data_IF_260975440911
#
_entry.id   IF_260975440911
#
_cell.length_a   1.000
_cell.length_b   1.000
_cell.length_c   1.000
_cell.angle_alpha   90.00
_cell.angle_beta   90.00
_cell.angle_gamma   90.00
#
_symmetry.space_group_name_H-M   'P 1'
#
loop_
_entity.id
_entity.type
_entity.pdbx_description
1 polymer ?
#
# COMPACT_ATOMS: atom_id res chain seq x y z
N UNK A 1 11.98 7.58 1.94
CA UNK A 1 11.59 8.68 1.64
C UNK A 1 9.92 8.72 1.92
N UNK A 2 9.06 8.42 1.23
CA UNK A 2 7.75 8.97 0.54
C UNK A 2 6.74 8.56 2.12
N UNK A 3 7.52 6.68 2.65
CA UNK A 3 6.92 6.32 3.98
C UNK A 3 7.44 7.02 5.59
N UNK A 4 8.21 7.61 5.31
CA UNK A 4 8.86 8.19 6.29
C UNK A 4 9.88 7.38 6.86
N UNK A 5 10.47 6.40 6.26
CA UNK A 5 11.46 4.83 6.55
C UNK A 5 12.79 5.94 6.52
N UNK A 6 13.57 4.44 6.83
CA UNK A 6 14.74 4.73 7.36
C UNK A 6 15.75 4.24 5.97
N UNK A 7 16.73 4.83 5.62
CA UNK A 7 17.17 4.31 4.21
C UNK A 7 18.44 3.84 4.74
N UNK A 8 18.90 2.41 4.85
CA UNK A 8 20.34 2.18 5.29
C UNK A 8 21.47 2.96 3.75
N UNK A 9 22.46 2.74 4.86
CA UNK A 9 23.85 3.57 3.45
C UNK A 9 24.27 2.43 2.97
N UNK A 10 23.98 0.84 3.27
CA UNK A 10 24.46 -0.25 2.97
C UNK A 10 23.52 -1.29 2.90
N UNK A 11 23.17 -1.67 1.58
CA UNK A 11 21.99 -3.09 1.38
C UNK A 11 22.90 -3.80 0.22
N UNK A 12 22.10 -4.99 0.42
CA UNK A 12 23.07 -6.48 -0.44
C UNK A 12 21.88 -6.56 -0.84
N UNK A 13 22.37 -8.08 -1.75
CA UNK A 13 21.49 -9.16 -2.23
C UNK A 13 21.97 -10.48 -1.92
N UNK A 14 21.05 -11.17 -1.82
CA UNK A 14 20.81 -12.77 -1.33
C UNK A 14 20.19 -13.63 -1.72
N UNK A 15 20.89 -14.70 -2.04
CA UNK A 15 20.19 -15.68 -2.79
C UNK A 15 19.13 -16.41 -1.82
N UNK A 16 17.53 -16.25 -2.12
CA UNK A 16 16.53 -17.04 -1.44
C UNK A 16 16.58 -18.11 -2.64
N UNK A 17 16.97 -19.52 -1.94
CA UNK A 17 17.42 -21.06 -2.84
C UNK A 17 16.22 -21.26 -2.80
N UNK A 18 15.38 -22.47 -3.79
CA UNK A 18 14.11 -22.95 -3.65
C UNK A 18 14.35 -23.93 -5.51
N UNK A 19 14.01 -24.82 -5.60
CA UNK A 19 13.70 -25.14 -6.54
C UNK A 19 11.92 -25.21 -7.40
N UNK A 20 11.63 -24.88 -8.26
CA UNK A 20 10.58 -24.32 -8.81
C UNK A 20 10.72 -24.52 -10.48
N UNK A 21 9.72 -24.97 -11.35
CA UNK A 21 9.67 -25.36 -12.64
C UNK A 21 9.60 -23.11 -13.01
N UNK A 22 9.78 -22.15 -12.37
CA UNK A 22 9.54 -20.89 -13.04
C UNK A 22 10.46 -20.14 -12.56
N UNK A 23 11.23 -20.90 -12.10
CA UNK A 23 12.50 -20.08 -11.37
C UNK A 23 13.84 -20.65 -11.78
N UNK A 24 14.72 -20.40 -13.16
CA UNK A 24 15.29 -21.21 -13.87
C UNK A 24 16.96 -20.84 -13.05
N UNK A 25 17.09 -20.10 -12.21
CA UNK A 25 18.38 -20.13 -11.40
C UNK A 25 18.46 -21.02 -10.52
N UNK A 26 17.27 -21.49 -10.00
CA UNK A 26 17.24 -22.28 -8.93
C UNK A 26 17.82 -21.37 -7.18
N UNK A 27 16.98 -20.25 -7.58
CA UNK A 27 17.11 -19.21 -5.98
C UNK A 27 16.80 -18.26 -7.14
N UNK A 28 16.03 -17.13 -6.01
CA UNK A 28 15.77 -15.66 -6.16
C UNK A 28 16.52 -14.96 -5.74
N UNK A 29 16.78 -13.75 -6.49
CA UNK A 29 17.72 -12.82 -6.02
C UNK A 29 16.67 -11.47 -5.38
N UNK A 30 16.73 -11.78 -4.15
CA UNK A 30 16.38 -10.84 -2.89
C UNK A 30 17.43 -9.89 -1.96
N UNK A 31 16.30 -9.81 -0.72
CA UNK A 31 17.32 -8.77 -0.03
C UNK A 31 16.82 -9.75 1.66
N UNK A 32 17.76 -9.97 2.26
CA UNK A 32 17.53 -10.46 3.26
C UNK A 32 17.71 -9.83 4.36
N UNK A 33 19.15 -9.82 4.91
CA UNK A 33 19.16 -8.84 6.33
C UNK A 33 19.12 -7.30 6.05
N UNK A 34 19.72 -7.10 5.33
CA UNK A 34 20.10 -5.53 4.86
C UNK A 34 19.26 -5.34 3.98
N UNK A 35 17.32 -4.74 4.00
CA UNK A 35 16.84 -4.54 3.09
C UNK A 35 16.73 -2.98 2.62
N UNK A 36 16.31 -2.50 1.37
CA UNK A 36 16.88 -0.99 1.01
C UNK A 36 15.99 0.03 1.73
N UNK A 37 14.77 -0.51 2.15
CA UNK A 37 14.00 0.29 3.43
C UNK A 37 13.79 -0.65 4.76
N UNK A 38 14.18 0.40 5.56
CA UNK A 38 13.81 -0.17 7.25
C UNK A 38 12.70 0.76 7.42
N UNK A 39 11.63 0.32 8.38
CA UNK A 39 10.60 1.24 9.04
C UNK A 39 9.41 1.62 7.76
N UNK A 40 8.89 2.60 8.53
CA UNK A 40 7.81 3.44 7.95
C UNK A 40 6.51 3.35 8.19
N UNK A 41 5.55 4.58 7.93
CA UNK A 41 4.61 4.73 8.23
C UNK A 41 3.35 4.98 7.03
N UNK A 42 2.02 4.30 7.04
CA UNK A 42 1.49 4.73 5.73
C UNK A 42 0.11 5.06 6.37
N UNK A 43 -0.47 6.13 6.82
CA UNK A 43 -1.28 6.65 7.25
C UNK A 43 -3.01 6.75 6.04
N UNK A 44 -3.85 5.94 7.03
CA UNK A 44 -5.20 5.81 5.80
C UNK A 44 -6.53 5.77 6.50
N UNK A 45 -7.71 5.92 5.76
CA UNK A 45 -8.78 6.35 6.66
C UNK A 45 -9.57 4.91 6.37
N UNK A 46 -10.83 4.74 7.20
CA UNK A 46 -11.60 3.98 6.99
C UNK A 46 -12.83 4.53 7.03
N UNK A 47 -13.83 4.28 6.68
CA UNK A 47 -15.44 4.53 6.32
C UNK A 47 -16.09 4.02 7.47
N UNK A 48 -16.86 4.68 8.41
CA UNK A 48 -17.88 4.11 9.10
C UNK A 48 -18.88 4.05 8.19
N UNK A 49 -19.55 3.10 7.45
CA UNK A 49 -20.71 2.81 7.02
C UNK A 49 -22.00 3.14 7.04
N UNK A 50 -22.29 3.40 8.74
CA UNK A 50 -23.17 3.45 9.38
C UNK A 50 -23.44 5.01 9.90
N UNK A 51 -22.71 5.31 9.97
CA UNK A 51 -22.99 6.76 10.11
C UNK A 51 -22.10 7.84 9.39
N UNK A 52 -21.47 7.76 8.59
CA UNK A 52 -20.68 8.10 7.55
C UNK A 52 -19.90 9.13 7.81
N UNK A 53 -18.78 8.73 9.06
CA UNK A 53 -17.85 9.00 9.73
C UNK A 53 -16.33 8.51 9.15
N UNK A 54 -14.86 9.20 9.49
CA UNK A 54 -14.36 8.52 8.98
C UNK A 54 -13.06 8.39 10.03
N UNK A 55 -12.43 7.20 10.21
CA UNK A 55 -11.54 6.46 11.58
C UNK A 55 -10.20 6.66 10.75
N UNK A 56 -9.46 7.21 11.48
CA UNK A 56 -7.66 7.07 10.76
C UNK A 56 -7.02 6.42 10.91
N UNK A 57 -6.45 5.32 10.87
CA UNK A 57 -5.86 4.88 11.08
C UNK A 57 -4.49 4.02 10.39
N UNK A 58 -3.41 3.59 11.04
CA UNK A 58 -1.47 3.76 10.27
C UNK A 58 -1.29 2.47 10.37
N UNK A 59 -0.52 2.11 9.34
CA UNK A 59 0.04 0.73 9.34
C UNK A 59 1.45 1.11 9.24
N UNK A 60 2.24 -0.04 10.34
CA UNK A 60 3.61 0.55 10.61
C UNK A 60 4.02 -0.44 9.51
N UNK A 61 5.38 -0.04 8.52
CA UNK A 61 5.86 -0.96 7.81
C UNK A 61 7.52 -1.71 9.06
N UNK A 62 7.74 -3.03 8.37
CA UNK A 62 8.81 -3.57 8.98
C UNK A 62 10.07 -3.09 8.22
N UNK A 63 9.83 -3.36 6.60
CA UNK A 63 10.26 -3.60 5.64
C UNK A 63 10.01 -2.98 4.74
N UNK A 64 10.97 -2.70 3.44
CA UNK A 64 10.64 -2.85 1.88
C UNK A 64 12.03 -3.12 1.42
N UNK A 65 11.41 -4.24 0.42
CA UNK A 65 13.20 -4.72 -0.33
C UNK A 65 12.81 -5.25 -1.69
N UNK A 66 14.21 -5.27 -2.64
CA UNK A 66 14.30 -5.19 -3.67
C UNK A 66 14.18 -6.68 -4.09
N UNK A 67 13.43 -7.76 -5.10
CA UNK A 67 13.41 -8.89 -5.27
C UNK A 67 13.21 -8.94 -6.87
N UNK A 68 13.70 -10.59 -7.55
CA UNK A 68 13.03 -10.49 -8.74
C UNK A 68 11.67 -11.64 -8.81
N UNK A 69 11.27 -11.45 -9.84
CA UNK A 69 10.07 -12.17 -9.82
C UNK A 69 10.15 -13.44 -10.86
N UNK A 70 9.18 -14.57 -10.69
CA UNK A 70 9.84 -15.39 -11.18
C UNK A 70 8.81 -15.36 -12.36
N UNK A 71 9.05 -16.62 -13.34
CA UNK A 71 8.09 -16.83 -14.36
C UNK A 71 6.59 -16.98 -14.11
N UNK A 72 5.99 -17.21 -15.13
CA UNK A 72 4.82 -17.93 -15.12
C UNK A 72 4.04 -19.21 -15.69
N UNK A 73 3.42 -19.84 -14.45
CA UNK A 73 3.38 -21.09 -15.16
C UNK A 73 1.92 -20.95 -15.86
N UNK A 74 1.50 -22.03 -16.94
CA UNK A 74 0.46 -22.27 -17.11
C UNK A 74 -0.17 -23.57 -16.88
N UNK A 75 -0.91 -24.12 -16.81
CA UNK A 75 -1.31 -26.05 -16.26
C UNK A 75 -2.45 -26.01 -17.76
N UNK A 76 -1.91 -27.19 -18.21
CA UNK A 76 -2.73 -27.35 -19.30
C UNK A 76 -3.08 -29.24 -19.48
N UNK A 77 -3.86 -29.86 -18.62
CA UNK A 77 -3.99 -31.04 -18.48
C UNK A 77 -2.73 -31.71 -17.74
N UNK A 78 -2.42 -32.59 -17.95
CA UNK A 78 -0.53 -32.87 -16.61
C UNK A 78 0.42 -32.07 -17.47
N UNK A 79 0.29 -31.72 -18.06
CA UNK A 79 1.40 -30.49 -18.44
C UNK A 79 1.67 -29.18 -18.18
N UNK A 80 2.95 -28.95 -17.44
CA UNK A 80 2.98 -27.11 -17.52
C UNK A 80 3.82 -26.54 -18.11
N UNK A 81 3.16 -25.25 -18.59
CA UNK A 81 4.27 -24.64 -19.37
C UNK A 81 4.37 -23.60 -18.46
N UNK A 82 5.62 -22.91 -19.32
CA UNK A 82 6.90 -22.12 -18.28
C UNK A 82 6.51 -20.89 -19.55
N UNK A 83 6.37 -19.77 -19.17
CA UNK A 83 6.43 -18.47 -19.71
C UNK A 83 7.83 -17.76 -18.69
N UNK A 84 9.06 -17.57 -19.73
CA UNK A 84 9.96 -16.64 -19.00
C UNK A 84 9.87 -15.37 -19.24
N UNK A 85 8.80 -14.71 -19.78
CA UNK A 85 8.91 -13.17 -20.29
C UNK A 85 8.95 -12.44 -18.78
N UNK A 86 7.91 -12.97 -18.02
CA UNK A 86 7.96 -11.86 -16.65
C UNK A 86 9.23 -12.69 -15.31
N UNK A 87 9.90 -13.37 -15.59
CA UNK A 87 11.31 -14.10 -14.70
C UNK A 87 12.13 -12.34 -14.83
N UNK A 88 12.51 -12.84 -13.54
CA UNK A 88 13.50 -11.47 -13.01
C UNK A 88 12.84 -9.66 -13.50
N UNK A 89 11.63 -9.76 -13.75
CA UNK A 89 10.78 -8.18 -13.59
C UNK A 89 11.04 -8.16 -11.63
N UNK A 90 11.57 -6.25 -11.90
CA UNK A 90 11.76 -5.85 -10.37
C UNK A 90 10.58 -5.59 -9.74
N UNK A 91 10.69 -6.42 -8.23
CA UNK A 91 9.70 -6.21 -7.55
C UNK A 91 10.35 -5.32 -6.09
N UNK A 92 8.82 -5.07 -5.32
CA UNK A 92 9.28 -4.21 -4.28
C UNK A 92 8.26 -4.94 -3.47
N UNK A 93 8.96 -6.09 -2.54
CA UNK A 93 7.99 -6.97 -1.33
C UNK A 93 8.03 -5.66 0.03
N UNK A 94 7.02 -5.72 0.32
CA UNK A 94 6.73 -5.04 1.67
C UNK A 94 5.87 -5.33 2.36
N UNK A 95 7.01 -5.32 3.68
CA UNK A 95 6.19 -6.07 4.57
C UNK A 95 5.62 -5.14 5.86
N UNK A 96 4.37 -4.90 6.25
CA UNK A 96 3.60 -4.98 7.21
C UNK A 96 4.21 -5.39 8.93
N UNK A 97 4.56 -4.57 10.24
CA UNK A 97 4.42 -5.23 11.20
C UNK A 97 2.76 -5.56 11.25
N UNK A 98 2.22 -6.28 12.43
CA UNK A 98 1.15 -7.12 12.33
C UNK A 98 0.39 -6.33 13.53
N UNK A 99 0.13 -4.81 12.86
CA UNK A 99 -0.93 -4.00 13.53
C UNK A 99 -2.59 -3.68 12.84
N UNK A 100 -2.55 -4.80 11.73
CA UNK A 100 -4.07 -4.67 11.18
C UNK A 100 -5.17 -5.26 12.13
N UNK A 101 -6.33 -4.80 12.66
CA UNK A 101 -7.14 -5.68 13.57
C UNK A 101 -8.36 -5.31 12.57
N UNK A 102 -8.55 -5.18 11.51
CA UNK A 102 -9.99 -5.00 10.74
C UNK A 102 -9.93 -5.53 9.46
N UNK A 103 -11.04 -6.26 9.02
CA UNK A 103 -11.10 -6.67 7.30
C UNK A 103 -10.85 -4.98 6.78
N UNK A 104 -11.70 -4.09 7.23
CA UNK A 104 -12.11 -2.65 6.58
C UNK A 104 -10.51 -2.30 7.19
N UNK A 105 -10.00 -2.05 7.54
CA UNK A 105 -8.30 -1.53 7.87
C UNK A 105 -7.24 -2.00 7.07
N UNK A 106 -7.51 -3.19 7.06
CA UNK A 106 -6.40 -3.91 5.84
C UNK A 106 -6.86 -3.76 4.33
N UNK A 107 -7.99 -3.75 4.20
CA UNK A 107 -8.29 -3.11 3.09
C UNK A 107 -8.24 -1.42 2.43
N UNK A 108 -8.37 -0.81 3.41
CA UNK A 108 -7.86 0.43 3.62
C UNK A 108 -6.69 0.93 3.31
N UNK A 109 -5.55 0.08 4.12
CA UNK A 109 -4.64 0.33 3.73
C UNK A 109 -3.84 -0.24 2.26
N UNK A 110 -4.16 -1.10 2.15
CA UNK A 110 -3.61 -1.99 0.39
C UNK A 110 -4.08 -1.22 -0.61
N UNK A 111 -5.36 -0.37 -0.70
CA UNK A 111 -6.03 0.90 -1.48
C UNK A 111 -4.80 2.53 -1.20
N UNK A 112 -4.44 2.36 -0.08
CA UNK A 112 -3.62 3.61 0.07
C UNK A 112 -2.48 3.25 -0.39
N UNK A 113 -1.89 2.16 0.00
CA UNK A 113 -0.60 1.83 -0.49
C UNK A 113 -0.62 1.53 -2.25
N UNK A 114 -2.01 1.32 -2.81
CA UNK A 114 -2.35 1.36 -4.23
C UNK A 114 -2.04 2.80 -4.75
N UNK A 115 -2.30 3.87 -4.28
CA UNK A 115 -2.58 5.09 -4.43
C UNK A 115 -1.39 5.85 -4.27
N UNK A 116 -0.33 5.86 -3.39
CA UNK A 116 0.85 5.95 -2.85
C UNK A 116 2.02 5.49 -3.97
N UNK A 117 1.79 4.46 -4.27
CA UNK A 117 2.75 3.99 -5.20
C UNK A 117 2.05 4.94 -6.86
N UNK A 118 1.17 4.18 -7.20
CA UNK A 118 0.52 5.10 -8.05
C UNK A 118 0.89 6.45 -8.12
N UNK A 119 1.29 7.05 -7.49
CA UNK A 119 1.69 8.79 -7.27
C UNK A 119 2.76 8.56 -7.56
N UNK A 120 3.73 7.75 -6.71
CA UNK A 120 4.74 8.28 -7.08
C UNK A 120 5.45 7.38 -8.59
N UNK A 121 4.62 7.15 -9.22
CA UNK A 121 4.81 6.78 -10.34
C UNK A 121 6.09 5.22 -10.48
N UNK A 122 5.99 4.55 -9.46
CA UNK A 122 6.96 3.19 -9.43
C UNK A 122 5.96 2.13 -10.14
N UNK A 123 4.65 2.20 -10.10
CA UNK A 123 3.91 1.20 -10.56
C UNK A 123 2.54 1.30 -11.12
N UNK A 124 2.24 1.06 -11.79
CA UNK A 124 0.54 0.84 -12.28
C UNK A 124 -0.37 0.06 -11.37
N UNK A 125 0.29 -0.57 -10.31
CA UNK A 125 -0.29 -1.15 -9.53
C UNK A 125 -1.47 -2.49 -9.78
N UNK A 126 -1.41 -2.35 -10.67
CA UNK A 126 -2.62 -2.95 -11.29
C UNK A 126 -2.95 -4.66 -11.10
N UNK A 127 -4.04 -5.02 -9.71
CA UNK A 127 -4.03 -6.13 -9.21
C UNK A 127 -4.72 -7.29 -10.57
N UNK A 128 -5.34 -6.98 -11.31
CA UNK A 128 -5.92 -7.82 -12.50
C UNK A 128 -4.96 -7.69 -13.42
N UNK A 129 -4.10 -7.20 -13.71
CA UNK A 129 -2.56 -7.15 -14.72
C UNK A 129 -1.32 -8.43 -13.61
N UNK A 130 -1.25 -8.41 -12.47
CA UNK A 130 -0.71 -9.10 -11.48
C UNK A 130 0.49 -7.68 -10.86
N UNK A 131 0.38 -7.16 -10.99
CA UNK A 131 1.17 -5.55 -10.66
C UNK A 131 1.17 -5.62 -9.68
N UNK A 132 0.26 -5.84 -8.68
CA UNK A 132 0.49 -5.37 -7.30
C UNK A 132 -0.33 -7.48 -6.83
N UNK A 133 0.17 -7.61 -5.37
CA UNK A 133 -0.11 -9.53 -4.98
C UNK A 133 0.28 -8.59 -3.54
N UNK A 134 -0.68 -9.45 -2.85
CA UNK A 134 -0.48 -9.42 -1.22
C UNK A 134 -0.83 -10.58 -0.79
N UNK A 135 -0.48 -10.99 0.33
CA UNK A 135 -0.35 -12.50 1.18
C UNK A 135 -0.72 -11.80 2.39
N UNK A 136 -2.03 -12.40 3.16
CA UNK A 136 -2.85 -12.16 4.35
C UNK A 136 -1.79 -13.20 5.32
N UNK A 137 -1.51 -12.41 6.44
CA UNK A 137 -1.12 -13.40 7.61
C UNK A 137 -1.78 -13.07 8.46
N UNK A 138 -2.75 -14.11 8.73
CA UNK A 138 -3.47 -13.66 10.40
C UNK A 138 -3.75 -14.97 11.35
N UNK A 139 -3.45 -13.89 12.77
CA UNK A 139 -3.73 -15.18 13.96
C UNK A 139 -4.84 -14.05 14.52
N UNK A 140 -5.73 -14.80 15.15
CA UNK A 140 -6.53 -14.33 16.82
C UNK A 140 -6.10 -14.50 17.99
N UNK A 141 -6.08 -13.28 18.45
CA UNK A 141 -6.01 -12.94 20.02
C UNK A 141 -7.18 -12.91 20.91
N UNK A 142 -6.67 -13.55 22.39
CA UNK A 142 -7.72 -13.51 23.27
C UNK A 142 -7.40 -12.26 23.91
N UNK A 143 -8.34 -11.85 24.46
CA UNK A 143 -8.32 -10.49 25.97
C UNK A 143 -6.80 -10.16 26.40
N UNK A 144 -6.27 -12.05 27.11
CA UNK A 144 -4.99 -11.07 28.02
C UNK A 144 -3.81 -10.95 26.60
N UNK A 145 -3.64 -11.50 25.90
CA UNK A 145 -2.97 -11.50 24.52
C UNK A 145 -3.15 -9.85 23.78
N UNK A 146 -4.00 -9.62 23.99
CA UNK A 146 -4.25 -7.96 23.12
C UNK A 146 -4.04 -7.14 24.24
N UNK A 147 -4.40 -6.90 25.60
CA UNK A 147 -3.82 -6.45 27.04
C UNK A 147 -2.02 -6.36 26.98
N UNK A 148 -1.50 -7.73 26.88
CA UNK A 148 0.09 -7.63 26.79
C UNK A 148 0.61 -7.29 25.66
N UNK A 149 0.10 -7.07 24.68
CA UNK A 149 0.42 -6.81 23.23
C UNK A 149 1.11 -8.27 22.65
N UNK A 150 0.93 -9.57 22.90
CA UNK A 150 1.28 -10.57 22.82
C UNK A 150 1.03 -11.34 21.80
N UNK A 151 1.62 -11.48 20.43
CA UNK A 151 1.03 -12.37 19.46
C UNK A 151 0.67 -13.88 19.41
N UNK A 152 -0.25 -14.45 19.16
CA UNK A 152 -0.96 -16.30 19.17
C UNK A 152 0.72 -16.72 18.61
N UNK A 153 0.74 -17.71 19.33
CA UNK A 153 1.87 -18.94 18.69
C UNK A 153 1.68 -19.65 17.24
N UNK A 154 0.58 -19.18 16.73
CA UNK A 154 0.08 -19.76 15.39
C UNK A 154 -0.22 -18.41 14.57
N UNK A 155 0.04 -19.35 13.06
CA UNK A 155 -0.06 -18.13 12.43
C UNK A 155 -0.83 -18.65 10.95
N UNK A 156 -1.68 -18.65 10.38
CA UNK A 156 -2.01 -18.79 9.12
C UNK A 156 -2.59 -17.63 7.98
N UNK A 157 -1.45 -18.17 6.61
CA UNK A 157 -1.47 -17.59 5.90
C UNK A 157 -2.00 -17.39 4.22
N UNK A 158 -2.93 -16.42 3.94
CA UNK A 158 -3.57 -17.16 2.84
C UNK A 158 -3.50 -16.07 1.81
N UNK A 159 -2.94 -16.78 0.52
CA UNK A 159 -2.58 -16.43 -0.72
C UNK A 159 -3.44 -16.72 -2.16
N UNK A 160 -3.09 -16.18 -3.07
CA UNK A 160 -3.91 -16.14 -4.10
C UNK A 160 -5.62 -15.13 -3.97
N UNK A 161 -5.07 -14.13 -3.19
CA UNK A 161 -6.28 -12.95 -3.07
C UNK A 161 -5.88 -11.66 -4.13
N UNK A 162 -6.69 -11.92 -5.20
CA UNK A 162 -5.99 -11.22 -6.53
C UNK A 162 -7.19 -9.39 -6.62
N UNK A 163 -8.22 -9.39 -5.51
CA UNK A 163 -8.56 -7.88 -5.10
C UNK A 163 -8.62 -7.72 -4.05
N UNK A 164 -8.71 -6.33 -3.67
CA UNK A 164 -9.24 -5.65 -2.25
C UNK A 164 -10.59 -6.45 -1.54
N UNK A 165 -11.30 -6.20 -2.65
CA UNK A 165 -12.89 -6.84 -2.30
C UNK A 165 -12.42 -8.98 -1.45
N UNK A 166 -11.74 -9.35 -2.68
CA UNK A 166 -11.18 -10.83 -1.60
C UNK A 166 -10.78 -10.77 -1.04
N UNK A 167 -9.61 -10.00 -0.82
CA UNK A 167 -8.98 -9.44 0.70
C UNK A 167 -9.77 -9.61 2.20
N UNK A 168 -10.80 -8.81 1.76
CA UNK A 168 -11.84 -8.75 3.08
C UNK A 168 -13.00 -9.57 3.52
N UNK A 169 -13.31 -10.03 2.18
CA UNK A 169 -14.01 -11.50 2.28
C UNK A 169 -12.88 -13.00 2.83
N UNK A 170 -11.34 -12.71 2.39
CA UNK A 170 -10.18 -13.93 3.11
C UNK A 170 -10.45 -13.82 4.20
N UNK A 171 -10.54 -12.18 4.73
CA UNK A 171 -9.94 -11.79 6.35
C UNK A 171 -11.22 -12.04 7.61
N UNK A 172 -12.67 -12.21 6.50
CA UNK A 172 -13.60 -12.28 7.31
C UNK A 172 -13.88 -13.90 7.47
N UNK A 173 -13.84 -14.58 6.29
CA UNK A 173 -13.73 -15.79 6.38
C UNK A 173 -12.80 -16.64 7.62
N UNK A 174 -11.61 -16.16 7.37
CA UNK A 174 -10.57 -16.50 8.12
C UNK A 174 -10.49 -16.50 9.83
N UNK A 175 -11.26 -15.60 9.91
CA UNK A 175 -11.50 -15.08 11.68
C UNK A 175 -12.66 -15.94 11.84
N UNK A 176 -13.74 -16.28 11.20
CA UNK A 176 -14.90 -16.73 11.17
C UNK A 176 -14.21 -18.36 11.81
N UNK A 177 -13.51 -18.79 10.78
CA UNK A 177 -12.93 -20.06 10.84
C UNK A 177 -11.97 -20.25 11.88
N UNK A 178 -10.73 -19.73 12.20
CA UNK A 178 -10.30 -19.41 13.94
C UNK A 178 -11.44 -19.58 14.98
N UNK A 179 -12.26 -18.40 15.08
CA UNK A 179 -13.13 -18.56 15.93
C UNK A 179 -13.99 -19.59 16.17
N UNK A 180 -14.02 -19.98 15.35
CA UNK A 180 -15.31 -21.45 15.63
C UNK A 180 -13.97 -22.53 16.50
N UNK A 181 -12.77 -22.57 15.79
CA UNK A 181 -12.16 -23.70 16.37
C UNK A 181 -11.23 -23.36 17.76
N UNK A 182 -11.22 -21.92 17.78
CA UNK A 182 -10.77 -21.69 19.69
C UNK A 182 -12.05 -22.06 20.24
N UNK A 183 -13.56 -21.51 19.82
CA UNK A 183 -14.65 -22.05 20.59
C UNK A 183 -14.22 -23.33 21.17
N UNK A 184 -14.22 -24.23 20.00
CA UNK A 184 -13.95 -25.52 20.59
C UNK A 184 -12.89 -26.19 21.21
N UNK A 185 -12.17 -25.43 21.33
CA UNK A 185 -10.78 -25.58 21.97
C UNK A 185 -9.44 -26.01 20.91
N UNK A 186 -9.24 -26.23 19.95
CA UNK A 186 -8.50 -25.79 19.23
C UNK A 186 -7.55 -24.86 18.80
N UNK A 187 -6.38 -25.18 18.94
CA UNK A 187 -5.35 -24.15 18.57
C UNK A 187 -5.29 -24.45 16.44
N UNK A 188 -5.62 -23.23 15.53
CA UNK A 188 -5.13 -23.14 14.52
C UNK A 188 -3.60 -23.69 14.17
N UNK A 189 -3.46 -24.31 13.88
CA UNK A 189 -2.37 -24.82 12.81
C UNK A 189 -1.67 -23.94 12.16
N UNK A 190 -0.09 -24.12 12.13
CA UNK A 190 0.88 -23.46 11.40
C UNK A 190 0.43 -23.52 9.85
N UNK A 191 -0.01 -22.78 8.62
CA UNK A 191 -0.64 -23.59 7.54
C UNK A 191 -0.29 -22.47 6.17
N UNK A 192 -0.24 -22.44 5.01
CA UNK A 192 -0.67 -22.19 3.82
C UNK A 192 -1.44 -22.41 3.43
N UNK A 193 -2.74 -21.57 2.84
CA UNK A 193 -4.05 -21.53 2.61
C UNK A 193 -4.24 -20.99 1.01
N UNK A 194 -5.23 -21.16 0.65
CA UNK A 194 -5.44 -20.39 -0.57
C UNK A 194 -6.93 -20.47 -0.59
N UNK A 195 -7.19 -19.07 -1.19
CA UNK A 195 -8.65 -18.81 -1.38
C UNK A 195 -9.01 -19.05 -2.84
N UNK A 196 -10.15 -19.25 -2.57
CA UNK A 196 -11.02 -19.77 -3.68
C UNK A 196 -12.26 -18.69 -3.80
N UNK A 197 -11.98 -17.82 -4.89
CA UNK A 197 -13.27 -16.77 -5.02
C UNK A 197 -14.52 -17.04 -5.53
N UNK A 198 -14.22 -17.94 -5.91
CA UNK A 198 -15.87 -18.71 -7.02
C UNK A 198 -16.74 -19.57 -5.42
N UNK A 199 -15.91 -19.79 -4.76
CA UNK A 199 -16.51 -20.44 -3.49
C UNK A 199 -16.47 -19.84 -1.87
N UNK A 200 -15.94 -18.46 -2.18
CA UNK A 200 -16.00 -17.60 -0.32
C UNK A 200 -15.19 -18.03 0.32
N UNK A 201 -14.34 -19.34 -0.16
CA UNK A 201 -13.55 -20.30 1.16
C UNK A 201 -12.16 -20.11 1.16
N UNK A 202 -11.42 -20.61 2.06
CA UNK A 202 -9.89 -20.84 1.88
C UNK A 202 -10.00 -22.12 2.38
N UNK A 203 -8.86 -22.74 1.27
CA UNK A 203 -8.60 -24.00 1.20
C UNK A 203 -7.37 -23.99 2.07
N UNK A 204 -6.94 -25.57 2.74
CA UNK A 204 -5.34 -26.06 2.99
C UNK A 204 -4.74 -26.50 1.89
N UNK A 205 -3.30 -25.38 1.83
CA UNK A 205 -2.19 -25.70 0.55
C UNK A 205 -1.60 -27.37 0.83
N UNK A 206 -0.36 -26.93 2.30
CA UNK A 206 0.31 -27.05 2.51
C UNK A 206 0.42 -26.88 4.08
N UNK A 207 0.75 -27.92 4.44
CA UNK A 207 0.98 -28.10 6.21
C UNK A 207 2.70 -27.28 6.10
N UNK A 208 2.61 -26.17 6.82
CA UNK A 208 4.26 -25.76 7.14
C UNK A 208 5.12 -26.71 7.53
N UNK A 209 4.77 -28.25 8.20
CA UNK A 209 5.65 -29.17 8.59
C UNK A 209 7.21 -28.88 8.30
N UNK A 210 7.72 -28.67 6.62
CA UNK A 210 8.43 -28.39 6.07
C UNK A 210 8.51 -26.57 5.52
N UNK A 211 9.61 -25.91 6.93
CA UNK A 211 9.90 -24.84 6.36
C UNK A 211 11.13 -24.74 5.86
N UNK A 212 10.82 -25.07 4.47
CA UNK A 212 12.12 -24.77 3.56
C UNK A 212 12.98 -23.96 4.17
N UNK A 213 14.18 -24.91 4.23
CA UNK A 213 15.26 -23.49 4.84
C UNK A 213 16.05 -23.05 3.24
N UNK A 214 15.64 -22.01 3.18
CA UNK A 214 15.68 -21.47 1.83
C UNK A 214 17.50 -21.03 1.65
N UNK A 215 18.29 -21.18 3.06
CA UNK A 215 19.68 -21.30 2.99
C UNK A 215 20.04 -20.13 2.23
N UNK A 216 19.31 -18.71 3.28
CA UNK A 216 19.68 -17.36 2.85
C UNK A 216 21.51 -17.30 2.65
N UNK A 217 22.17 -16.81 1.42
CA UNK A 217 23.66 -16.21 1.48
C UNK A 217 23.71 -14.85 1.11
N UNK A 218 24.62 -14.39 0.98
CA UNK A 218 25.10 -13.35 0.02
C UNK A 218 24.99 -13.49 -1.09
N UNK A 219 24.59 -12.97 -2.15
CA UNK A 219 24.77 -13.01 -3.52
C UNK A 219 25.98 -12.55 -4.27
N UNK A 220 27.13 -13.47 -4.55
CA UNK A 220 28.63 -13.24 -4.94
C UNK A 220 28.46 -12.48 -5.82
N UNK A 221 27.94 -12.70 -7.27
CA UNK A 221 27.69 -11.89 -8.31
C UNK A 221 27.30 -10.42 -8.33
N UNK A 222 26.89 -9.64 -7.14
CA UNK A 222 26.30 -8.69 -6.95
C UNK A 222 26.78 -7.34 -6.25
N UNK A 223 27.12 -6.50 -6.63
CA UNK A 223 27.93 -5.43 -5.22
C UNK A 223 27.44 -5.57 -4.42
N UNK A 224 27.59 -5.12 -3.24
CA UNK A 224 27.06 -4.07 -1.78
C UNK A 224 26.67 -2.75 -2.90
N UNK A 225 25.22 -2.35 -2.81
CA UNK A 225 24.65 -1.26 -2.78
C UNK A 225 25.15 -0.18 -1.60
N UNK A 226 26.04 0.83 -2.06
CA UNK A 226 26.02 1.47 -1.12
C UNK A 226 25.57 2.96 -1.72
N UNK A 227 24.42 3.72 -0.71
CA UNK A 227 23.49 4.82 -0.46
C UNK A 227 24.01 5.74 -0.09
N UNK A 228 24.79 6.85 -0.75
CA UNK A 228 25.35 8.21 -0.03
C UNK A 228 24.24 8.54 0.45
N UNK A 229 24.46 9.38 1.97
CA UNK A 229 23.39 10.33 2.65
C UNK A 229 23.73 11.49 1.61
N UNK A 230 24.58 12.02 0.55
CA UNK A 230 24.81 13.49 0.03
C UNK A 230 23.79 12.72 -1.01
N UNK A 231 23.64 11.76 -1.54
CA UNK A 231 22.40 11.21 -3.09
C UNK A 231 21.01 11.64 -2.25
N UNK A 232 20.79 10.99 -1.03
CA UNK A 232 19.26 10.89 -0.67
C UNK A 232 18.23 12.03 -0.74
N UNK A 233 19.31 13.55 -0.18
CA UNK A 233 18.45 14.92 -0.70
C UNK A 233 18.07 14.73 -2.06
N UNK A 234 18.69 14.67 -2.68
CA UNK A 234 18.88 14.97 -4.49
C UNK A 234 17.56 13.99 -4.86
N UNK A 235 17.29 12.83 -4.21
CA UNK A 235 16.46 12.23 -4.87
C UNK A 235 15.00 12.40 -4.06
N UNK A 236 14.63 13.28 -3.26
CA UNK A 236 14.18 14.21 -2.43
C UNK A 236 12.90 14.83 -3.29
N UNK A 237 13.12 14.41 -4.72
CA UNK A 237 11.90 15.01 -5.39
C UNK A 237 10.86 14.42 -5.73
N UNK A 238 9.82 14.32 -4.36
CA UNK A 238 8.73 13.02 -4.46
C UNK A 238 7.53 14.72 -5.06
N UNK A 239 6.53 13.51 -5.65
CA UNK A 239 5.46 14.34 -5.65
C UNK A 239 4.37 14.95 -4.88
N UNK A 240 3.75 15.88 -5.21
CA UNK A 240 2.92 15.74 -3.93
C UNK A 240 2.07 14.39 -2.97
N UNK A 241 2.23 13.87 -2.04
CA UNK A 241 2.10 12.93 -1.48
C UNK A 241 0.63 12.92 -1.02
N UNK A 242 -0.49 11.52 -1.39
CA UNK A 242 -1.43 11.79 -1.04
C UNK A 242 -1.65 12.02 0.64
N UNK A 243 -1.32 11.62 1.62
CA UNK A 243 -1.53 12.18 2.77
C UNK A 243 -0.99 13.61 2.87
N UNK A 244 0.00 14.50 2.18
CA UNK A 244 -0.31 15.85 2.22
C UNK A 244 -1.14 16.52 1.58
N UNK A 245 -1.85 16.09 0.25
CA UNK A 245 -2.66 16.55 -0.14
C UNK A 245 -4.00 16.94 0.58
N UNK A 246 -4.25 15.27 1.44
CA UNK A 246 -5.55 15.65 1.86
C UNK A 246 -5.47 16.52 3.53
N UNK A 247 -4.05 16.57 3.99
CA UNK A 247 -3.87 17.43 4.86
C UNK A 247 -4.41 18.94 4.45
N UNK A 248 -3.54 19.50 2.96
CA UNK A 248 -4.23 20.83 2.40
C UNK A 248 -5.09 20.65 1.95
N UNK A 249 -5.96 19.59 1.36
CA UNK A 249 -7.96 20.17 0.96
C UNK A 249 -8.67 20.15 2.65
N UNK A 250 -8.11 19.37 3.66
CA UNK A 250 -8.86 19.43 4.65
C UNK A 250 -8.64 20.95 5.71
N UNK A 251 -7.53 21.37 5.36
CA UNK A 251 -7.07 23.06 5.53
C UNK A 251 -8.06 24.05 5.12
N UNK A 252 -8.64 24.08 4.18
CA UNK A 252 -9.10 24.57 3.05
C UNK A 252 -10.82 24.41 3.64
N UNK A 253 -11.19 23.54 4.74
CA UNK A 253 -12.36 23.43 4.98
C UNK A 253 -13.65 22.29 4.16
N UNK A 254 -12.81 21.67 3.07
CA UNK A 254 -13.51 20.39 2.47
C UNK A 254 -13.95 19.32 3.43
N UNK A 255 -14.81 19.21 3.22
CA UNK A 255 -15.38 18.09 4.52
C UNK A 255 -14.79 16.34 4.26
N UNK A 256 -13.78 15.91 4.80
CA UNK A 256 -12.95 14.19 4.58
C UNK A 256 -13.53 13.21 3.55
N UNK A 257 -14.92 13.50 3.41
CA UNK A 257 -15.36 12.58 2.21
C UNK A 257 -15.07 12.82 0.65
N UNK A 258 -15.12 14.56 0.92
CA UNK A 258 -15.00 14.85 -0.87
C UNK A 258 -13.32 14.84 -0.72
N UNK A 259 -12.57 15.11 0.19
CA UNK A 259 -11.29 15.38 0.60
C UNK A 259 -10.52 13.94 -0.05
N UNK A 260 -11.27 12.91 0.18
CA UNK A 260 -11.18 11.27 -0.23
C UNK A 260 -11.20 10.87 -1.53
N UNK A 261 -12.27 11.47 -1.81
CA UNK A 261 -12.83 11.60 -3.30
C UNK A 261 -11.60 12.13 -4.38
N UNK A 262 -11.59 13.46 -4.04
CA UNK A 262 -10.35 14.09 -4.95
C UNK A 262 -8.92 13.66 -5.20
N UNK A 263 -8.40 12.88 -3.99
CA UNK A 263 -6.98 12.08 -3.87
C UNK A 263 -6.79 11.18 -4.52
N UNK A 264 -7.98 10.44 -4.11
CA UNK A 264 -8.13 9.10 -5.48
C UNK A 264 -8.08 9.89 -7.08
N UNK A 265 -8.51 10.45 -7.57
CA UNK A 265 -8.85 10.58 -8.40
C UNK A 265 -8.06 11.71 -9.14
N UNK A 266 -7.02 11.99 -9.70
CA UNK A 266 -5.89 12.40 -10.07
C UNK A 266 -6.30 13.63 -11.00
N UNK A 267 -7.07 13.22 -11.72
CA UNK A 267 -8.02 14.48 -12.29
C UNK A 267 -8.35 15.45 -11.91
N UNK A 268 -9.59 15.02 -10.81
CA UNK A 268 -10.54 16.08 -10.39
C UNK A 268 -9.88 16.71 -9.43
N UNK A 269 -8.75 16.17 -8.62
CA UNK A 269 -7.26 17.34 -7.90
C UNK A 269 -6.92 18.24 -8.65
N UNK A 270 -6.20 17.49 -9.55
CA UNK A 270 -5.68 18.83 -10.73
C UNK A 270 -6.81 19.43 -11.58
N UNK A 271 -7.71 19.48 -11.61
CA UNK A 271 -8.54 20.22 -12.02
C UNK A 271 -8.91 21.14 -10.57
N UNK A 272 -9.35 20.92 -9.57
CA UNK A 272 -9.68 21.79 -8.38
C UNK A 272 -8.35 22.07 -8.12
N UNK A 273 -7.15 21.85 -8.07
CA UNK A 273 -6.31 23.07 -7.58
C UNK A 273 -6.20 23.54 -8.68
N UNK A 274 -6.07 23.73 -9.76
CA UNK A 274 -6.03 24.80 -11.21
C UNK A 274 -7.28 25.84 -10.99
N UNK A 275 -8.49 25.24 -10.38
CA UNK A 275 -9.44 26.08 -9.88
C UNK A 275 -9.57 27.29 -8.49
N UNK A 276 -8.71 26.35 -7.56
CA UNK A 276 -7.90 27.55 -6.59
C UNK A 276 -6.88 28.38 -6.87
N UNK A 277 -6.14 27.84 -7.73
CA UNK A 277 -4.90 29.08 -8.81
C UNK A 277 -5.81 30.08 -9.30
N UNK A 278 -6.88 30.03 -9.84
CA UNK A 278 -7.47 30.84 -10.82
C UNK A 278 -8.08 31.85 -9.63
N UNK A 279 -8.85 31.15 -8.50
CA UNK A 279 -9.24 31.95 -7.80
C UNK A 279 -8.53 33.11 -6.78
N UNK A 280 -7.13 32.81 -6.50
CA UNK A 280 -6.54 33.29 -6.08
C UNK A 280 -5.84 34.31 -6.58
N UNK A 281 -5.67 33.96 -8.17
CA UNK A 281 -5.35 35.11 -9.02
C UNK A 281 -6.27 36.34 -8.79
N UNK A 282 -7.81 35.82 -9.01
CA UNK A 282 -9.06 36.87 -8.57
C UNK A 282 -9.31 37.57 -7.52
N UNK A 283 -8.27 37.29 -6.52
CA UNK A 283 -8.68 37.70 -5.11
C UNK A 283 -7.00 38.74 -5.36
N UNK A 284 -5.64 38.01 -5.88
CA UNK A 284 -5.10 39.59 -5.34
C UNK A 284 -5.00 40.09 -6.75
N UNK A 285 -5.46 40.30 -7.58
CA UNK A 285 -6.26 41.23 -8.79
C UNK A 285 -6.86 41.93 -8.33
N UNK A 286 -8.16 41.56 -7.23
CA UNK A 286 -9.00 42.20 -6.60
C UNK A 286 -8.41 43.83 -5.54
N UNK A 287 -7.83 42.49 -4.60
CA UNK A 287 -6.60 43.58 -3.73
C UNK A 287 -5.58 44.48 -4.46
N UNK A 288 -5.17 44.31 -5.25
CA UNK A 288 -4.50 45.24 -6.48
C UNK A 288 -5.39 46.44 -6.62
N UNK A 289 -6.16 45.61 -7.46
CA UNK A 289 -7.58 47.25 -7.65
C UNK A 289 -7.77 48.08 -6.41
N UNK A 290 -8.01 47.33 -5.44
CA UNK A 290 -8.68 48.21 -4.45
C UNK A 290 -7.33 49.15 -3.56
N UNK A 291 -5.90 48.63 -3.51
CA UNK A 291 -5.02 49.58 -3.28
C UNK A 291 -4.55 50.21 -4.42
N UNK A 292 -4.65 50.20 -5.77
CA UNK A 292 -4.42 51.00 -6.88
C UNK A 292 -5.50 52.47 -7.00
N UNK A 293 -6.53 51.90 -7.06
CA UNK A 293 -7.56 53.60 -6.94
C UNK A 293 -7.33 53.97 -5.76
N UNK A 294 -7.22 53.93 -5.14
CA UNK A 294 -7.09 54.40 -3.24
C UNK A 294 -6.07 56.02 -3.67
N UNK A 295 -5.10 55.89 -4.37
CA UNK A 295 -4.54 56.87 -4.98
C UNK A 295 -4.64 57.55 -6.87
N UNK A 296 -5.59 57.50 -7.39
CA UNK A 296 -6.31 57.78 -8.40
C UNK A 296 -7.39 57.55 -8.63
N UNK A 297 -8.62 58.53 -7.33
CA UNK A 297 -9.91 59.12 -8.32
C UNK A 297 -10.56 59.11 -7.23
N UNK A 298 -10.77 60.45 -7.27
CA UNK A 298 -11.87 61.30 -6.06
C UNK A 298 -12.84 61.86 -7.68
N UNK A 299 -13.47 60.78 -8.46
CA UNK A 299 -14.15 61.45 -8.81
C UNK A 299 -14.81 60.12 -9.13
N UNK A 300 -16.53 60.35 -8.79
CA UNK A 300 -17.81 59.60 -9.01
C UNK A 300 -18.24 59.09 -10.45
N UNK A 301 -18.21 57.87 -10.27
CA UNK A 301 -19.01 57.34 -11.32
C UNK A 301 -19.92 56.41 -10.95
N UNK A 302 -21.25 55.97 -11.17
CA UNK A 302 -22.60 55.42 -10.72
C UNK A 302 -22.75 54.40 -11.94
N UNK A 303 -22.53 53.36 -11.32
CA UNK A 303 -22.57 52.21 -12.55
C UNK A 303 -24.07 51.38 -12.20
N UNK A 304 -25.20 50.90 -12.53
CA UNK A 304 -25.79 49.82 -12.20
C UNK A 304 -25.56 48.71 -13.27
N UNK A 305 -25.81 47.67 -13.27
CA UNK A 305 -25.58 46.30 -14.33
C UNK A 305 -26.59 45.47 -13.71
N UNK A 306 -27.58 44.98 -13.95
CA UNK A 306 -28.70 43.79 -13.80
C UNK A 306 -27.93 42.77 -14.67
N UNK A 307 -28.42 41.14 -13.79
CA UNK A 307 -28.34 40.44 -14.17
C UNK A 307 -29.43 39.76 -14.62
N UNK A 308 -29.93 39.73 -15.82
CA UNK A 308 -31.25 38.16 -16.24
C UNK A 308 -30.65 37.37 -16.73
N UNK A 309 -30.70 36.15 -15.70
CA UNK A 309 -30.28 34.74 -16.52
C UNK A 309 -29.45 33.97 -17.09
#
# INVERSE_FOLDING_TARGET
MAVGATIPEKTRWDRKNYFYPDLPAGYQISQYDNPIVEGGLIEFFVEDKDNGTFEAGSVELTRAHLEADAAKLQHVGSKTYVDFNRSAAPLIEIVTEPVLHSSAQAMAFVNELQLLVRRLGISDADMEKGQMRFDCNLSLQNEDQQKNDELPPYRTETKNINSVRSLGRAIEYEIKRQGKMLDEGETPKQETRGWKDDQNKSESQRSKEDAMDYRYFPEPDLKILEISREEIPQLNNLPELPSTQRKRYLELGLSQQIVNTFVVQDELSSFFDKVLEIKSIHSKAKDKKTNSFSSQCSKRATFSCCFQE
#
